data_IF_753110439169
#
_entry.id   IF_753110439169
#
_cell.length_a   1.000
_cell.length_b   1.000
_cell.length_c   1.000
_cell.angle_alpha   90.00
_cell.angle_beta   90.00
_cell.angle_gamma   90.00
#
_symmetry.space_group_name_H-M   'P 1'
#
loop_
_entity.id
_entity.type
_entity.pdbx_description
1 polymer ?
#
# COMPACT_ATOMS: atom_id res chain seq x y z
N UNK A 1 -15.80 1.82 1.46
CA UNK A 1 -15.57 3.38 0.87
C UNK A 1 -14.04 3.96 2.67
N UNK A 2 -14.53 3.68 3.26
CA UNK A 2 -13.39 4.27 4.48
C UNK A 2 -12.18 3.20 4.26
N UNK A 3 -12.39 2.08 4.48
CA UNK A 3 -11.99 0.99 3.89
C UNK A 3 -10.88 1.21 3.00
N UNK A 4 -11.18 1.49 1.52
CA UNK A 4 -10.91 1.69 0.52
C UNK A 4 -9.32 3.01 0.50
N UNK A 5 -9.97 4.25 1.55
CA UNK A 5 -9.27 5.54 1.74
C UNK A 5 -8.11 4.81 3.24
N UNK A 6 -8.42 3.96 3.91
CA UNK A 6 -7.49 3.35 4.83
C UNK A 6 -6.11 2.59 4.20
N UNK A 7 -6.67 1.75 3.08
CA UNK A 7 -5.70 1.21 2.18
C UNK A 7 -4.83 1.73 1.11
N UNK A 8 -4.72 3.25 1.41
CA UNK A 8 -4.40 4.01 -0.03
C UNK A 8 -3.50 5.05 0.57
N UNK A 9 -4.28 5.70 1.68
CA UNK A 9 -4.13 7.08 1.75
C UNK A 9 -2.39 7.38 2.73
N UNK A 10 -1.74 6.42 2.76
CA UNK A 10 -0.60 6.22 3.55
C UNK A 10 0.60 6.29 2.47
N UNK A 11 0.15 6.31 1.48
CA UNK A 11 1.52 5.65 0.08
C UNK A 11 1.67 7.32 -0.52
N UNK A 12 0.78 8.10 -0.18
CA UNK A 12 0.62 9.50 -1.16
C UNK A 12 2.39 9.79 -0.77
N UNK A 13 2.64 10.71 -1.81
CA UNK A 13 4.11 11.88 -1.41
C UNK A 13 4.02 13.03 -0.69
N UNK A 14 4.72 13.08 0.26
CA UNK A 14 4.93 14.22 1.15
C UNK A 14 6.03 14.96 0.00
N UNK A 15 6.67 15.08 -1.12
CA UNK A 15 7.27 15.97 -2.01
C UNK A 15 6.43 16.73 -2.59
N UNK A 16 6.42 18.27 -2.32
CA UNK A 16 5.72 19.15 -2.73
C UNK A 16 5.69 19.60 -3.95
N UNK A 17 6.91 18.95 -4.57
CA UNK A 17 7.68 19.33 -6.31
C UNK A 17 6.48 18.36 -7.10
N UNK A 18 6.47 17.11 -6.23
CA UNK A 18 5.31 16.11 -7.01
C UNK A 18 3.79 16.48 -6.68
N UNK A 19 3.39 17.61 -6.28
CA UNK A 19 2.19 17.92 -5.75
C UNK A 19 0.94 16.66 -6.13
N UNK A 20 1.02 16.63 -7.56
CA UNK A 20 -0.06 15.67 -8.34
C UNK A 20 -0.14 14.24 -7.79
N UNK A 21 0.96 14.07 -6.68
CA UNK A 21 1.18 12.63 -6.10
C UNK A 21 1.24 12.73 -4.79
N UNK A 22 0.41 13.68 -4.29
CA UNK A 22 0.37 14.58 -2.78
C UNK A 22 -1.34 13.84 -2.70
N UNK A 23 -2.15 13.06 -3.16
CA UNK A 23 -3.45 13.60 -3.02
C UNK A 23 -3.53 11.60 -3.52
N UNK A 24 -4.64 10.92 -3.20
CA UNK A 24 -5.43 9.73 -3.93
C UNK A 24 -6.06 10.14 -4.81
N UNK A 25 -5.42 9.19 -5.98
CA UNK A 25 -6.24 9.13 -7.53
C UNK A 25 -8.12 8.57 -7.29
N UNK A 26 -8.73 8.85 -7.89
CA UNK A 26 -10.26 8.29 -7.62
C UNK A 26 -10.31 7.77 -9.42
N UNK A 27 -10.62 6.92 -9.86
CA UNK A 27 -10.90 6.64 -11.24
C UNK A 27 -11.69 5.24 -11.44
N UNK A 28 -12.13 5.48 -12.81
CA UNK A 28 -13.12 4.39 -12.99
C UNK A 28 -12.04 3.43 -13.81
N UNK A 29 -12.34 2.14 -13.62
CA UNK A 29 -11.47 0.88 -14.80
C UNK A 29 -12.46 -0.23 -14.67
N UNK A 30 -13.32 -0.36 -16.39
CA UNK A 30 -14.58 -0.77 -16.57
C UNK A 30 -15.84 -0.48 -15.84
N UNK A 31 -16.30 -1.66 -14.61
CA UNK A 31 -17.54 -1.24 -13.89
C UNK A 31 -17.07 -1.10 -12.32
N UNK A 32 -15.85 -0.51 -12.28
CA UNK A 32 -15.12 -0.45 -10.50
C UNK A 32 -14.71 0.65 -10.69
N UNK A 33 -15.24 1.36 -9.07
CA UNK A 33 -14.29 2.77 -8.82
C UNK A 33 -12.82 1.99 -8.27
N UNK A 34 -11.66 2.80 -8.72
CA UNK A 34 -10.56 2.50 -8.23
C UNK A 34 -9.55 3.81 -7.54
N UNK A 35 -9.30 3.48 -6.30
CA UNK A 35 -8.24 4.48 -5.37
C UNK A 35 -7.19 3.95 -5.57
N UNK A 36 -5.71 4.88 -6.16
CA UNK A 36 -4.38 4.67 -6.25
C UNK A 36 -3.60 5.89 -5.29
N UNK A 37 -3.20 5.16 -4.29
CA UNK A 37 -1.94 6.63 -4.52
C UNK A 37 -0.38 6.08 -4.41
N UNK A 38 0.60 6.92 -4.84
CA UNK A 38 2.10 6.26 -4.99
C UNK A 38 2.83 7.46 -4.27
N UNK A 39 4.54 7.37 -3.95
CA UNK A 39 5.17 7.92 -3.68
C UNK A 39 6.45 7.67 -4.95
N UNK A 40 6.00 7.64 -6.44
CA UNK A 40 7.35 6.83 -6.77
C UNK A 40 8.09 5.73 -6.07
N UNK A 41 8.05 5.45 -5.08
CA UNK A 41 8.66 4.06 -4.69
C UNK A 41 8.23 2.94 -4.25
N UNK A 42 6.97 3.28 -4.02
CA UNK A 42 5.62 2.20 -4.00
C UNK A 42 4.23 2.26 -4.06
N UNK A 43 3.19 1.78 -4.13
CA UNK A 43 2.01 1.96 -4.29
C UNK A 43 0.45 1.51 -3.81
N UNK A 44 -0.24 1.75 -3.22
CA UNK A 44 -1.31 1.32 -2.95
C UNK A 44 -2.78 1.29 -4.45
N UNK A 45 -3.09 0.02 -4.18
CA UNK A 45 -4.41 -0.30 -5.37
C UNK A 45 -5.64 -0.65 -4.11
N UNK A 46 -6.71 -0.06 -4.79
CA UNK A 46 -7.67 -1.12 -4.00
C UNK A 46 -9.04 -0.50 -5.08
N UNK A 47 -9.86 -1.42 -5.15
CA UNK A 47 -10.59 -0.97 -6.53
C UNK A 47 -12.10 -2.10 -5.42
N UNK A 48 -13.34 -1.70 -5.80
CA UNK A 48 -14.61 -2.33 -5.19
C UNK A 48 -15.60 -1.86 -6.38
N UNK A 49 -16.28 -2.65 -6.86
CA UNK A 49 -17.23 -2.43 -7.54
C UNK A 49 -18.36 -1.19 -8.06
N UNK A 50 -18.84 -0.59 -8.85
CA UNK A 50 -19.60 0.49 -9.14
C UNK A 50 -20.85 -0.02 -9.09
N UNK A 51 -22.00 1.10 -8.92
CA UNK A 51 -23.27 0.38 -8.80
C UNK A 51 -23.47 0.69 -10.89
N UNK A 52 -24.31 -0.23 -11.38
CA UNK A 52 -24.46 0.07 -12.82
C UNK A 52 -24.86 1.55 -13.18
N UNK A 53 -24.71 2.09 -14.20
CA UNK A 53 -24.79 3.62 -14.73
C UNK A 53 -23.72 4.52 -13.97
N UNK A 54 -23.31 4.59 -13.20
CA UNK A 54 -22.30 5.22 -12.44
C UNK A 54 -21.12 5.62 -12.99
N UNK A 55 -20.85 7.16 -13.61
CA UNK A 55 -19.98 7.50 -13.99
C UNK A 55 -19.67 9.03 -13.33
N UNK A 56 -17.79 9.35 -13.61
CA UNK A 56 -17.50 10.32 -12.79
C UNK A 56 -16.15 10.83 -13.46
N UNK A 57 -15.57 11.66 -13.88
CA UNK A 57 -14.26 12.04 -14.15
C UNK A 57 -13.19 11.68 -13.18
N UNK A 58 -11.80 11.19 -13.50
CA UNK A 58 -11.21 10.73 -12.53
C UNK A 58 -10.56 12.14 -12.12
N UNK A 59 -9.85 12.15 -10.42
CA UNK A 59 -9.21 13.16 -9.99
C UNK A 59 -8.50 12.81 -8.61
N UNK A 60 -7.79 13.91 -8.56
CA UNK A 60 -6.92 13.91 -7.70
C UNK A 60 -7.20 14.33 -6.33
N UNK A 61 -7.60 13.40 -5.72
CA UNK A 61 -8.31 13.66 -3.64
C UNK A 61 -7.14 14.32 -3.07
N UNK A 62 -7.56 15.56 -2.55
CA UNK A 62 -6.53 15.80 -1.19
C UNK A 62 -6.78 14.88 -0.07
N UNK A 63 -5.76 14.26 0.71
CA UNK A 63 -5.70 13.73 1.98
C UNK A 63 -6.50 14.20 2.81
N UNK A 64 -6.44 15.82 2.98
CA UNK A 64 -7.17 16.36 4.42
C UNK A 64 -9.17 16.18 4.19
N UNK A 65 -9.50 15.58 3.05
CA UNK A 65 -11.04 15.43 2.91
C UNK A 65 -11.01 14.35 3.17
N UNK A 66 -10.25 13.26 2.66
CA UNK A 66 -10.14 11.92 3.08
C UNK A 66 -9.97 11.92 4.61
N UNK A 67 -9.18 11.84 5.22
CA UNK A 67 -9.42 12.30 7.04
C UNK A 67 -10.52 12.69 7.82
N UNK A 68 -11.03 13.69 7.04
CA UNK A 68 -12.34 14.25 7.60
C UNK A 68 -13.33 12.84 7.69
N UNK A 69 -13.15 12.37 6.06
CA UNK A 69 -14.46 11.33 6.35
C UNK A 69 -13.97 9.82 7.19
N UNK A 70 -12.69 9.64 7.04
CA UNK A 70 -12.19 8.51 8.15
C UNK A 70 -12.72 8.83 9.47
N UNK A 71 -12.97 10.26 10.05
CA UNK A 71 -12.77 10.56 11.37
C UNK A 71 -14.32 10.77 11.65
N UNK A 72 -14.83 11.34 10.73
CA UNK A 72 -16.29 11.16 10.87
C UNK A 72 -17.31 10.77 10.08
N UNK A 73 -17.14 9.43 9.41
CA UNK A 73 -18.15 8.66 8.73
C UNK A 73 -18.19 7.19 9.55
N UNK A 74 -19.48 7.06 9.69
CA UNK A 74 -19.92 5.46 10.39
C UNK A 74 -19.00 4.71 9.70
N UNK A 75 -18.71 2.99 10.11
CA UNK A 75 -18.84 1.81 9.21
C UNK A 75 -19.58 1.44 8.38
N UNK A 76 -20.75 1.98 8.60
CA UNK A 76 -22.13 1.71 7.91
C UNK A 76 -22.99 3.17 7.40
N UNK A 77 -23.82 2.83 6.38
CA UNK A 77 -24.62 3.77 5.94
C UNK A 77 -24.07 3.84 4.34
N UNK A 78 -24.62 4.87 4.08
CA UNK A 78 -24.18 5.66 1.92
C UNK A 78 -23.19 6.49 2.40
N UNK A 79 -22.84 6.91 1.50
CA UNK A 79 -21.81 8.00 0.56
C UNK A 79 -21.82 8.27 -0.63
N UNK A 80 -22.52 9.75 -0.66
CA UNK A 80 -22.43 10.37 -1.95
C UNK A 80 -21.19 11.11 -2.22
N UNK A 81 -21.26 10.73 -3.40
CA UNK A 81 -19.76 11.68 -3.68
C UNK A 81 -20.63 12.26 -5.46
N UNK A 82 -20.16 13.71 -5.14
CA UNK A 82 -19.73 14.39 -6.96
C UNK A 82 -18.60 15.23 -7.31
N UNK A 83 -17.50 15.23 -8.12
CA UNK A 83 -16.45 15.34 -8.85
C UNK A 83 -17.42 16.23 -9.71
N UNK A 84 -17.14 17.70 -9.26
CA UNK A 84 -17.98 19.04 -10.66
C UNK A 84 -16.51 19.47 -10.60
N UNK A 85 -16.38 20.11 -12.08
CA UNK A 85 -14.94 20.93 -12.46
C UNK A 85 -14.06 20.34 -11.97
N UNK A 86 -13.49 21.40 -10.65
CA UNK A 86 -12.27 20.90 -10.03
C UNK A 86 -12.86 21.25 -8.20
N UNK A 87 -14.01 20.44 -8.08
CA UNK A 87 -14.21 20.54 -6.64
C UNK A 87 -15.05 18.97 -6.49
N UNK A 88 -14.06 18.41 -5.32
CA UNK A 88 -15.22 17.42 -4.38
C UNK A 88 -16.28 17.19 -3.58
N UNK A 89 -17.10 16.92 -3.59
CA UNK A 89 -18.45 17.07 -2.79
C UNK A 89 -18.32 15.64 -2.13
N UNK A 90 -18.56 15.67 -0.78
CA UNK A 90 -18.56 14.37 -0.07
C UNK A 90 -19.82 14.84 0.76
N UNK A 91 -21.56 13.71 0.68
CA UNK A 91 -22.33 13.60 1.79
C UNK A 91 -22.06 12.19 2.53
N UNK A 92 -22.18 12.36 3.84
CA UNK A 92 -22.65 11.34 4.29
C UNK A 92 -23.23 11.71 5.41
N UNK A 93 -23.95 11.00 6.22
CA UNK A 93 -25.12 11.03 7.83
C UNK A 93 -25.29 13.12 7.69
N UNK A 94 -25.19 13.31 8.63
CA UNK A 94 -25.62 14.90 8.99
C UNK A 94 -24.17 15.73 8.25
N UNK A 95 -23.15 15.23 7.60
CA UNK A 95 -21.91 15.89 7.29
C UNK A 95 -21.83 15.97 5.82
N UNK A 96 -21.48 17.33 5.30
CA UNK A 96 -20.86 17.88 3.82
C UNK A 96 -20.42 18.54 3.70
N UNK A 97 -19.12 17.91 2.96
CA UNK A 97 -17.66 18.66 2.74
C UNK A 97 -17.73 18.96 1.45
N UNK A 98 -16.80 19.79 1.07
CA UNK A 98 -16.16 20.27 -0.07
C UNK A 98 -14.73 20.49 0.01
N UNK A 99 -13.84 20.43 -0.86
CA UNK A 99 -12.61 20.29 -1.45
C UNK A 99 -11.84 20.52 -2.71
N UNK A 100 -11.21 21.45 -3.18
CA UNK A 100 -10.17 21.63 -4.26
C UNK A 100 -10.30 20.34 -4.28
N UNK A 101 -9.56 19.53 -5.66
CA UNK A 101 -8.97 18.92 -6.33
C UNK A 101 -8.00 19.33 -6.72
N UNK A 102 -6.72 18.36 -6.58
CA UNK A 102 -5.25 18.72 -6.71
C UNK A 102 -5.21 18.38 -8.56
N UNK A 103 -4.71 19.66 -9.14
CA UNK A 103 -4.97 20.29 -10.71
C UNK A 103 -3.50 18.86 -11.00
N UNK A 104 -3.10 18.70 -11.92
CA UNK A 104 -1.92 17.50 -12.99
C UNK A 104 -2.52 16.78 -13.26
N UNK A 105 -1.81 15.83 -13.85
CA UNK A 105 -1.61 14.49 -14.48
C UNK A 105 -1.30 13.44 -13.59
N UNK A 106 -1.91 12.25 -12.86
CA UNK A 106 -1.76 10.97 -12.33
C UNK A 106 -0.45 10.46 -12.91
N UNK A 107 0.52 9.90 -12.49
CA UNK A 107 1.25 9.18 -13.18
C UNK A 107 0.64 7.86 -13.85
N UNK A 108 1.10 7.43 -15.01
CA UNK A 108 0.59 6.10 -15.30
C UNK A 108 0.94 4.80 -14.46
N UNK A 109 0.53 4.89 -13.36
CA UNK A 109 0.51 3.76 -12.31
C UNK A 109 0.46 2.24 -12.58
N UNK A 110 -0.34 2.15 -14.08
CA UNK A 110 -0.62 1.21 -14.30
C UNK A 110 0.53 0.10 -15.22
N UNK A 111 1.33 0.97 -15.74
CA UNK A 111 2.61 0.37 -16.10
C UNK A 111 3.49 -0.05 -15.18
N UNK A 112 3.58 0.22 -13.56
CA UNK A 112 4.58 -0.55 -12.80
C UNK A 112 3.66 -1.41 -11.95
N UNK A 113 2.65 -1.93 -12.17
CA UNK A 113 1.45 -3.12 -11.91
C UNK A 113 2.43 -4.19 -12.63
N UNK A 114 2.65 -5.06 -11.75
CA UNK A 114 3.09 -6.78 -12.86
C UNK A 114 2.29 -7.25 -13.19
N UNK A 115 2.61 -7.52 -14.50
CA UNK A 115 1.54 -8.46 -15.25
C UNK A 115 1.83 -9.75 -14.62
N UNK A 116 2.86 -10.64 -14.35
CA UNK A 116 2.90 -11.97 -13.75
C UNK A 116 4.42 -11.72 -12.66
N UNK A 117 4.06 -12.07 -11.97
CA UNK A 117 5.70 -12.41 -10.82
C UNK A 117 5.75 -13.95 -10.47
N UNK A 118 6.88 -14.28 -11.16
CA UNK A 118 7.38 -16.16 -11.13
C UNK A 118 7.15 -16.69 -9.62
N UNK A 119 7.37 -16.06 -8.76
CA UNK A 119 7.35 -16.49 -6.75
C UNK A 119 6.95 -15.93 -6.58
N UNK A 120 6.38 -16.30 -5.40
CA UNK A 120 5.34 -16.04 -4.40
C UNK A 120 5.53 -17.00 -2.75
N UNK A 121 5.70 -15.73 -1.49
CA UNK A 121 5.95 -16.91 -0.47
C UNK A 121 4.63 -16.28 0.64
N UNK A 122 4.28 -17.21 1.46
CA UNK A 122 2.75 -16.79 2.28
C UNK A 122 3.65 -16.69 3.66
N UNK A 123 2.93 -15.96 4.60
CA UNK A 123 3.23 -15.80 6.18
C UNK A 123 2.37 -15.63 6.58
N UNK A 124 1.93 -16.15 7.88
CA UNK A 124 0.97 -15.72 9.42
C UNK A 124 1.27 -14.15 9.27
N UNK A 125 -0.19 -13.06 9.04
CA UNK A 125 0.54 -11.51 9.48
C UNK A 125 0.29 -11.74 10.58
N UNK A 126 0.11 -12.03 11.64
CA UNK A 126 0.56 -12.24 13.41
C UNK A 126 1.61 -12.52 13.47
N UNK A 127 2.47 -13.48 12.91
CA UNK A 127 3.97 -13.58 13.10
C UNK A 127 4.76 -12.59 12.34
N UNK A 128 4.38 -12.55 10.97
CA UNK A 128 5.09 -11.48 10.76
C UNK A 128 4.99 -9.88 11.23
N UNK A 129 3.58 -9.29 11.54
CA UNK A 129 3.97 -8.04 12.61
C UNK A 129 4.78 -7.89 13.57
N UNK A 130 4.62 -9.25 13.69
CA UNK A 130 5.34 -9.72 15.65
C UNK A 130 6.93 -9.71 16.03
N UNK A 131 7.78 -10.14 14.80
CA UNK A 131 8.70 -10.32 14.16
C UNK A 131 9.25 -8.50 13.63
N UNK A 132 8.51 -8.07 12.66
CA UNK A 132 9.14 -7.02 12.26
C UNK A 132 9.17 -5.79 13.06
N UNK A 133 8.21 -5.71 14.02
CA UNK A 133 8.12 -4.83 15.28
C UNK A 133 9.56 -5.42 16.08
N UNK A 134 10.20 -6.26 16.08
CA UNK A 134 11.49 -6.29 16.44
C UNK A 134 12.73 -6.20 15.97
N UNK A 135 12.46 -6.39 14.48
CA UNK A 135 13.48 -5.67 13.72
C UNK A 135 13.71 -4.19 13.64
N UNK A 136 12.33 -3.81 13.82
CA UNK A 136 12.04 -2.19 13.63
C UNK A 136 13.12 -1.30 14.57
N UNK A 137 13.04 -2.04 15.94
CA UNK A 137 14.01 -0.83 17.11
C UNK A 137 15.25 -1.08 16.65
N UNK A 138 16.07 -2.02 15.77
CA UNK A 138 17.27 -1.66 15.56
C UNK A 138 17.54 -1.29 14.24
N UNK A 139 16.56 -0.82 13.37
CA UNK A 139 16.67 -0.60 12.09
C UNK A 139 17.06 1.52 12.46
N UNK A 140 18.05 1.48 11.34
CA UNK A 140 18.57 2.63 11.11
C UNK A 140 16.86 3.55 10.44
N UNK A 141 16.33 4.69 11.10
CA UNK A 141 15.44 5.27 10.87
C UNK A 141 15.44 6.06 9.80
N UNK A 142 16.60 6.41 9.53
CA UNK A 142 17.50 7.29 8.22
C UNK A 142 17.02 6.74 7.06
N UNK A 143 17.04 5.16 7.25
CA UNK A 143 17.57 4.30 6.14
C UNK A 143 16.04 3.72 5.86
N UNK A 144 15.87 3.05 6.97
CA UNK A 144 14.67 2.09 6.91
C UNK A 144 14.39 0.23 6.16
N UNK A 145 15.91 0.31 5.76
CA UNK A 145 15.93 -1.02 5.52
C UNK A 145 16.08 -2.06 6.35
N UNK A 146 14.95 -3.21 5.97
CA UNK A 146 15.07 -4.24 6.38
C UNK A 146 15.57 -5.50 5.04
N UNK A 147 16.15 -6.42 5.19
CA UNK A 147 16.65 -7.72 4.02
C UNK A 147 15.77 -8.89 4.59
N UNK A 148 15.27 -8.90 3.38
CA UNK A 148 14.29 -10.49 3.94
C UNK A 148 15.22 -11.47 3.09
N UNK A 149 15.52 -12.41 3.69
CA UNK A 149 16.04 -13.88 3.21
C UNK A 149 15.39 -14.97 2.87
N UNK A 150 14.76 -15.42 1.85
CA UNK A 150 13.65 -16.24 1.77
C UNK A 150 14.25 -17.45 1.45
N UNK A 151 14.17 -18.39 2.18
CA UNK A 151 14.28 -20.14 2.03
C UNK A 151 12.84 -20.46 2.09
N UNK A 152 13.14 -22.18 1.23
CA UNK A 152 11.80 -23.06 1.58
C UNK A 152 11.98 -23.14 2.87
N UNK A 153 10.34 -22.75 3.37
CA UNK A 153 9.88 -22.94 4.68
C UNK A 153 10.05 -22.27 5.88
N UNK A 154 11.06 -21.20 4.94
CA UNK A 154 11.53 -20.11 6.22
C UNK A 154 11.84 -18.82 5.46
N UNK A 155 11.46 -17.66 6.38
CA UNK A 155 11.52 -16.46 6.56
C UNK A 155 12.39 -15.98 7.27
N UNK A 156 13.64 -15.22 6.92
CA UNK A 156 14.42 -14.58 7.98
C UNK A 156 14.67 -12.87 7.53
N UNK A 157 13.98 -12.26 8.64
CA UNK A 157 14.33 -10.99 8.18
C UNK A 157 15.32 -10.07 9.38
N UNK A 158 16.23 -9.34 8.51
CA UNK A 158 17.34 -9.18 9.33
C UNK A 158 17.60 -7.28 9.14
N UNK A 159 17.77 -6.77 10.24
CA UNK A 159 18.73 -5.15 9.79
C UNK A 159 20.01 -5.55 9.50
N UNK A 160 20.01 -4.09 8.85
CA UNK A 160 21.27 -3.61 8.30
C UNK A 160 22.16 -3.85 10.08
N UNK A 161 23.65 -3.92 9.79
CA UNK A 161 24.39 -3.62 10.73
C UNK A 161 24.48 -1.91 11.08
N UNK A 162 24.26 -1.84 12.53
CA UNK A 162 24.11 -0.22 12.82
C UNK A 162 24.95 0.09 13.71
N UNK A 163 25.05 1.52 14.27
CA UNK A 163 25.56 1.68 16.15
C UNK A 163 25.04 0.76 16.99
N UNK A 164 23.71 0.20 17.45
CA UNK A 164 23.05 -0.21 17.99
C UNK A 164 23.45 -1.58 17.75
N UNK A 165 23.76 -2.39 16.71
CA UNK A 165 23.97 -3.60 16.60
C UNK A 165 23.34 -4.10 15.26
N UNK A 166 22.78 -5.83 15.40
CA UNK A 166 22.00 -5.96 14.34
C UNK A 166 21.16 -7.18 15.26
N UNK A 167 19.72 -7.08 14.61
CA UNK A 167 18.58 -8.05 14.45
C UNK A 167 17.93 -9.17 13.61
N UNK A 168 18.12 -10.30 13.91
CA UNK A 168 17.46 -11.36 12.91
C UNK A 168 16.60 -11.63 13.83
N UNK A 169 15.30 -12.33 12.99
CA UNK A 169 13.83 -13.11 13.15
C UNK A 169 13.78 -14.23 12.26
N UNK A 170 13.53 -15.20 12.85
CA UNK A 170 12.98 -16.29 12.08
C UNK A 170 11.29 -16.64 12.02
N UNK A 171 10.70 -16.87 10.59
CA UNK A 171 9.23 -17.37 10.65
C UNK A 171 9.60 -18.15 9.75
N UNK A 172 8.01 -19.08 10.42
CA UNK A 172 7.79 -20.26 9.15
C UNK A 172 6.98 -19.44 7.72
N UNK A 173 7.49 -19.69 6.27
CA UNK A 173 6.61 -18.91 5.31
C UNK A 173 6.29 -20.54 4.78
N UNK A 174 5.34 -20.40 3.67
CA UNK A 174 4.89 -21.35 2.49
C UNK A 174 5.93 -20.79 1.39
N UNK A 175 7.19 -21.29 0.96
CA UNK A 175 7.76 -21.28 -0.11
C UNK A 175 8.77 -22.58 -0.27
N UNK A 176 9.06 -22.76 -1.58
CA UNK A 176 9.66 -24.00 -2.24
C UNK A 176 10.69 -23.27 -3.21
N UNK A 177 10.62 -21.99 -3.36
CA UNK A 177 11.71 -21.91 -4.80
C UNK A 177 13.29 -21.69 -4.13
N UNK A 178 14.16 -21.30 -4.88
CA UNK A 178 15.51 -20.76 -4.32
C UNK A 178 15.65 -19.97 -3.59
N UNK A 179 16.74 -20.01 -2.36
CA UNK A 179 17.23 -18.84 -1.97
C UNK A 179 17.58 -17.56 -2.58
N UNK A 180 16.44 -16.54 -1.51
CA UNK A 180 16.82 -15.19 -2.59
C UNK A 180 16.90 -13.92 -1.40
N UNK A 181 17.47 -13.21 -1.68
CA UNK A 181 17.07 -11.76 -0.85
C UNK A 181 17.13 -10.79 -1.24
N UNK A 182 16.08 -10.03 -0.76
CA UNK A 182 15.00 -8.72 -1.09
C UNK A 182 15.29 -7.84 0.21
N UNK A 183 15.91 -6.64 -0.18
CA UNK A 183 16.33 -5.67 0.62
C UNK A 183 14.73 -4.70 0.58
N UNK A 184 14.10 -4.23 1.18
CA UNK A 184 12.72 -3.45 0.92
C UNK A 184 12.77 -2.61 2.55
N UNK A 185 11.94 -1.32 2.24
CA UNK A 185 11.75 0.07 3.22
C UNK A 185 10.82 -0.41 4.29
N UNK A 186 10.93 -0.18 5.76
CA UNK A 186 10.34 -0.75 6.80
C UNK A 186 8.96 -0.60 6.75
N UNK A 187 8.92 0.60 6.46
CA UNK A 187 7.30 1.38 6.22
C UNK A 187 6.80 0.86 5.69
N UNK A 188 7.21 1.06 4.21
CA UNK A 188 6.71 0.43 3.18
C UNK A 188 5.76 -1.21 3.36
N UNK A 189 6.43 -1.97 4.28
CA UNK A 189 5.89 -3.29 4.37
C UNK A 189 5.36 -3.19 5.96
N UNK A 190 5.34 -1.82 6.89
CA UNK A 190 4.57 -2.26 8.23
C UNK A 190 3.23 -1.09 7.90
N UNK A 191 3.14 -0.21 6.86
CA UNK A 191 2.25 0.53 6.66
C UNK A 191 0.78 -0.26 6.42
N UNK A 192 0.78 -1.26 4.91
CA UNK A 192 0.06 -1.68 4.60
C UNK A 192 -0.56 -3.17 5.28
N UNK A 193 0.36 -3.23 6.35
CA UNK A 193 -0.18 -4.49 7.44
C UNK A 193 -1.37 -4.23 8.76
N UNK A 194 -1.00 -2.99 8.66
CA UNK A 194 -2.18 -1.88 9.51
C UNK A 194 -4.19 -2.18 9.11
N UNK A 195 -4.15 -2.37 7.65
CA UNK A 195 -5.37 -2.61 6.56
C UNK A 195 -5.63 -3.37 6.27
N UNK A 196 -4.82 -4.84 6.37
CA UNK A 196 -4.89 -6.00 5.75
C UNK A 196 -5.36 -7.00 7.56
N UNK A 197 -6.79 -7.01 6.68
CA UNK A 197 -7.53 -8.27 7.84
C UNK A 197 -7.24 -9.26 8.19
N UNK A 198 -6.70 -10.06 6.70
CA UNK A 198 -6.84 -11.91 6.36
C UNK A 198 -5.61 -12.29 7.66
N UNK A 199 -5.95 -13.49 7.95
CA UNK A 199 -4.73 -13.90 8.66
C UNK A 199 -3.40 -14.61 8.09
N UNK A 200 -3.39 -14.09 6.85
CA UNK A 200 -2.22 -14.82 5.93
C UNK A 200 -1.87 -13.39 4.82
N UNK A 201 -0.33 -13.33 4.47
CA UNK A 201 -0.03 -12.39 3.59
C UNK A 201 0.52 -13.38 2.48
N UNK A 202 0.54 -12.87 1.18
CA UNK A 202 1.16 -13.36 0.11
C UNK A 202 2.40 -11.75 -0.24
N UNK A 203 3.39 -12.51 -0.34
CA UNK A 203 4.50 -11.44 -1.12
C UNK A 203 4.63 -11.87 -2.29
N UNK A 204 4.43 -11.88 -3.91
CA UNK A 204 4.88 -11.98 -4.65
C UNK A 204 6.49 -11.03 -5.67
N UNK A 205 6.79 -11.91 -6.38
CA UNK A 205 8.09 -11.14 -6.76
C UNK A 205 8.88 -11.92 -7.85
N UNK A 206 9.35 -11.50 -8.82
CA UNK A 206 10.53 -12.48 -9.75
C UNK A 206 11.81 -11.94 -9.46
N UNK A 207 12.61 -11.36 -9.11
CA UNK A 207 13.93 -10.91 -9.04
C UNK A 207 13.97 -9.86 -7.47
N UNK A 208 15.34 -10.09 -7.29
CA UNK A 208 15.74 -8.95 -6.23
C UNK A 208 15.77 -7.54 -6.35
N UNK A 209 16.14 -7.02 -6.99
CA UNK A 209 15.65 -5.67 -7.70
C UNK A 209 14.20 -4.93 -8.61
N UNK A 210 13.66 -6.30 -8.22
CA UNK A 210 12.36 -5.90 -9.17
C UNK A 210 11.01 -5.82 -8.56
N UNK A 211 9.84 -4.89 -8.73
CA UNK A 211 8.72 -4.65 -7.67
C UNK A 211 7.99 -5.91 -6.92
N UNK A 212 8.03 -5.82 -5.80
CA UNK A 212 7.70 -7.03 -4.80
C UNK A 212 5.85 -6.44 -4.62
N UNK A 213 4.98 -7.42 -4.88
CA UNK A 213 4.03 -7.21 -4.79
C UNK A 213 3.45 -7.98 -3.05
N UNK A 214 2.48 -7.38 -2.75
CA UNK A 214 1.80 -7.55 -1.38
C UNK A 214 0.34 -7.63 -1.15
N UNK A 215 -0.23 -8.68 -1.04
CA UNK A 215 -1.49 -8.62 -0.49
C UNK A 215 -2.38 -9.59 0.34
N UNK A 216 -3.46 -9.34 0.70
CA UNK A 216 -3.82 -10.37 1.77
C UNK A 216 -4.05 -11.82 0.89
N UNK A 217 -4.32 -12.78 1.86
CA UNK A 217 -4.42 -14.53 1.41
C UNK A 217 -5.62 -14.47 2.31
N UNK A 218 -6.61 -14.95 1.68
CA UNK A 218 -7.16 -15.22 0.43
C UNK A 218 -7.20 -13.79 -0.21
N UNK A 219 -6.86 -13.54 -1.37
CA UNK A 219 -6.87 -12.45 -2.55
C UNK A 219 -8.09 -11.49 -2.52
N UNK A 220 -8.25 -10.41 -1.89
CA UNK A 220 -9.02 -9.11 -2.14
C UNK A 220 -8.78 -8.36 -3.16
N UNK A 221 -9.77 -7.15 -3.28
CA UNK A 221 -9.04 -6.13 -4.73
C UNK A 221 -8.96 -5.17 -4.12
N UNK A 222 -7.39 -5.43 -3.32
CA UNK A 222 -6.73 -4.42 -2.57
C UNK A 222 -5.08 -5.31 -2.78
N UNK A 223 -4.36 -4.78 -3.38
CA UNK A 223 -2.79 -5.25 -2.85
C UNK A 223 -1.76 -3.64 -2.92
N UNK A 224 -0.76 -4.40 -2.76
CA UNK A 224 0.48 -2.72 -2.68
C UNK A 224 1.90 -3.59 -2.80
N UNK A 225 2.29 -2.36 -3.81
CA UNK A 225 3.53 -2.67 -4.52
C UNK A 225 4.53 -1.97 -3.97
N UNK A 226 5.71 -2.57 -3.87
CA UNK A 226 7.08 -1.65 -2.82
C UNK A 226 8.03 -2.09 -4.08
N UNK A 227 8.87 -0.63 -4.13
CA UNK A 227 10.47 -1.32 -5.38
C UNK A 227 11.43 -1.51 -3.48
N UNK A 228 11.90 -2.42 -4.40
CA UNK A 228 13.09 -2.64 -3.59
C UNK A 228 14.24 -2.10 -3.27
N UNK A 229 15.30 -1.79 -2.37
CA UNK A 229 16.27 -1.42 -1.93
C UNK A 229 17.54 -1.82 -2.69
N UNK A 230 18.64 -1.63 -2.42
CA UNK A 230 20.07 -1.94 -2.58
C UNK A 230 20.20 -2.74 -1.10
N UNK A 231 20.69 -4.57 -1.21
CA UNK A 231 21.05 -4.90 -0.23
C UNK A 231 22.07 -4.08 0.33
N UNK A 232 23.21 -3.37 -0.51
CA UNK A 232 24.41 -3.15 0.38
C UNK A 232 24.42 -1.20 0.34
N UNK A 233 25.14 -0.97 1.18
CA UNK A 233 25.04 0.83 1.17
C UNK A 233 25.73 1.27 -0.34
#
# INVERSE_FOLDING_TARGET
FKQMIQQTIFSVSEDQNRFFMTGVYFTKKDDKFVMVSTDARRLSYSEKELAPGVDFSSAIVPTKILRCILKNASDEGNISLAIVDKLIFVRFGNYEFSSKLIDGQYPNYQKVIPESQAHSFQVNKSDFESALKRIEIMIDKKVGRIVFKIAPGILRLSSPESELGTADEEIPCRYDGEEISIALNDRYVSDPLKTIESENIVFEFTEAMRAVTMRPEPADYYFHIIMPMNLTN
#
